data_IF_991334186330
#
_entry.id   IF_991334186330
#
_cell.length_a   1.000
_cell.length_b   1.000
_cell.length_c   1.000
_cell.angle_alpha   90.00
_cell.angle_beta   90.00
_cell.angle_gamma   90.00
#
_symmetry.space_group_name_H-M   'P 1'
#
loop_
_entity.id
_entity.type
_entity.pdbx_description
1 polymer ?
#
# COMPACT_ATOMS: atom_id res chain seq x y z
N UNK A 1 3.76 -1.10 29.18
CA UNK A 1 2.64 -0.13 29.40
C UNK A 1 2.95 0.93 28.58
N UNK A 2 4.19 2.01 29.41
CA UNK A 2 4.50 3.20 28.44
C UNK A 2 5.12 2.87 27.04
N UNK A 3 5.92 1.50 26.65
CA UNK A 3 6.20 1.27 25.38
C UNK A 3 4.97 1.39 24.78
N UNK A 4 4.22 0.51 24.83
CA UNK A 4 2.42 0.68 24.00
C UNK A 4 1.91 1.71 23.69
N UNK A 5 1.54 2.21 24.87
CA UNK A 5 1.18 4.16 24.31
C UNK A 5 2.07 4.40 23.62
N UNK A 6 3.79 4.73 23.79
CA UNK A 6 4.33 5.08 23.09
C UNK A 6 3.91 4.66 21.36
N UNK A 7 3.93 3.77 21.34
CA UNK A 7 3.78 2.69 19.57
C UNK A 7 2.81 3.05 19.33
N UNK A 8 1.77 3.12 19.83
CA UNK A 8 0.28 3.69 19.52
C UNK A 8 0.34 5.04 18.93
N UNK A 9 0.96 6.50 19.79
CA UNK A 9 1.18 7.13 19.92
C UNK A 9 2.06 7.83 18.62
N UNK A 10 3.11 7.04 18.61
CA UNK A 10 3.89 7.03 17.13
C UNK A 10 3.12 6.52 15.93
N UNK A 11 1.92 6.39 15.64
CA UNK A 11 1.26 6.08 14.72
C UNK A 11 0.15 7.55 14.28
N UNK A 12 0.31 7.82 13.06
CA UNK A 12 0.09 9.20 12.36
C UNK A 12 -1.74 8.30 12.03
N UNK A 13 -2.61 8.49 12.73
CA UNK A 13 -3.91 7.84 12.16
C UNK A 13 -4.42 8.61 11.06
N UNK A 14 -4.61 10.15 10.60
CA UNK A 14 -4.60 10.51 9.08
C UNK A 14 -3.94 10.06 8.10
N UNK A 15 -3.05 9.83 7.89
CA UNK A 15 -1.68 9.24 7.13
C UNK A 15 -2.35 7.83 6.76
N UNK A 16 -2.53 6.92 7.90
CA UNK A 16 -2.84 5.80 7.66
C UNK A 16 -3.94 5.56 7.00
N UNK A 17 -5.22 5.84 7.14
CA UNK A 17 -6.78 6.07 6.17
C UNK A 17 -6.04 6.90 5.10
N UNK A 18 -5.66 7.98 5.20
CA UNK A 18 -5.43 8.14 3.54
C UNK A 18 -4.32 7.17 2.73
N UNK A 19 -3.51 6.73 3.54
CA UNK A 19 -2.81 5.51 2.62
C UNK A 19 -3.63 4.50 2.20
N UNK A 20 -4.25 4.18 3.02
CA UNK A 20 -5.12 3.39 2.80
C UNK A 20 -5.95 3.32 1.92
N UNK A 21 -6.83 4.19 2.14
CA UNK A 21 -8.09 4.78 1.23
C UNK A 21 -7.17 5.32 -0.42
N UNK A 22 -5.73 5.77 -0.47
CA UNK A 22 -5.65 6.18 -1.75
C UNK A 22 -4.75 5.39 -2.49
N UNK A 23 -4.70 4.54 -1.68
CA UNK A 23 -3.54 2.72 -2.60
C UNK A 23 -4.91 1.88 -2.89
N UNK A 24 -6.21 1.65 -2.32
CA UNK A 24 -7.57 0.53 -2.64
C UNK A 24 -7.98 1.67 -4.00
N UNK A 25 -8.13 2.80 -3.56
CA UNK A 25 -8.62 3.83 -5.31
C UNK A 25 -7.81 3.50 -5.84
N UNK A 26 -6.55 4.29 -6.16
CA UNK A 26 -5.77 3.35 -7.11
C UNK A 26 -5.12 2.41 -7.83
N UNK A 27 -4.92 1.17 -6.93
CA UNK A 27 -4.92 -0.21 -7.54
C UNK A 27 -6.90 -0.44 -7.76
N UNK A 28 -7.79 -0.24 -7.43
CA UNK A 28 -9.18 -0.53 -8.01
C UNK A 28 -9.21 0.30 -9.29
N UNK A 29 -8.50 1.18 -10.26
CA UNK A 29 -8.87 2.06 -11.32
C UNK A 29 -7.35 1.35 -11.89
N UNK A 30 -6.35 1.34 -11.33
CA UNK A 30 -5.59 0.67 -12.01
C UNK A 30 -5.67 -1.17 -12.57
N UNK A 31 -6.49 -1.69 -11.69
CA UNK A 31 -7.13 -2.85 -12.11
C UNK A 31 -7.94 -2.81 -13.42
N UNK A 32 -9.12 -2.22 -13.44
CA UNK A 32 -9.88 -1.76 -14.00
C UNK A 32 -9.58 -1.01 -15.34
N UNK A 33 -8.70 -0.20 -15.14
CA UNK A 33 -8.02 0.33 -16.76
C UNK A 33 -7.00 -0.93 -17.50
N UNK A 34 -6.86 -1.73 -16.69
CA UNK A 34 -5.67 -2.94 -17.29
C UNK A 34 -6.47 -3.97 -17.84
N UNK A 35 -7.76 -4.07 -16.73
CA UNK A 35 -8.34 -5.32 -17.11
C UNK A 35 -9.35 -4.98 -18.39
N UNK A 36 -9.38 -3.38 -18.50
CA UNK A 36 -10.52 -3.28 -19.76
C UNK A 36 -9.50 -2.85 -20.90
N UNK A 37 -8.19 -2.37 -20.73
CA UNK A 37 -7.41 -2.55 -21.93
C UNK A 37 -6.42 -3.90 -22.34
N UNK A 38 -6.00 -4.42 -21.59
CA UNK A 38 -5.85 -5.26 -22.59
C UNK A 38 -6.17 -6.82 -22.09
N UNK A 39 -5.69 -8.08 -23.24
CA UNK A 39 -6.05 -9.33 -23.25
C UNK A 39 -6.06 -10.18 -21.67
N UNK A 40 -6.67 -11.27 -21.50
CA UNK A 40 -6.49 -12.49 -20.37
C UNK A 40 -5.05 -12.94 -20.26
N UNK A 41 -4.64 -12.66 -21.87
CA UNK A 41 -3.25 -13.93 -22.43
C UNK A 41 -2.12 -12.68 -21.81
N UNK A 42 -2.06 -11.29 -21.92
CA UNK A 42 -1.08 -10.35 -21.12
C UNK A 42 -1.30 -10.76 -19.92
N UNK A 43 -1.63 -11.17 -19.17
CA UNK A 43 -2.11 -11.38 -17.70
C UNK A 43 -1.44 -13.01 -17.19
N UNK A 44 -1.51 -13.74 -18.48
CA UNK A 44 -1.26 -15.19 -18.12
C UNK A 44 0.19 -14.93 -17.79
N UNK A 45 0.83 -14.62 -19.44
CA UNK A 45 2.49 -13.98 -19.45
C UNK A 45 3.22 -13.14 -18.28
N UNK A 46 2.43 -12.12 -18.38
CA UNK A 46 3.00 -10.82 -17.61
C UNK A 46 2.74 -10.46 -16.18
N UNK A 47 1.80 -11.18 -16.27
CA UNK A 47 0.89 -10.95 -14.75
C UNK A 47 1.88 -10.63 -13.25
N UNK A 48 2.81 -11.82 -13.61
CA UNK A 48 3.56 -11.88 -12.35
C UNK A 48 4.45 -10.32 -12.12
N UNK A 49 4.63 -9.37 -13.59
CA UNK A 49 5.60 -8.59 -13.13
C UNK A 49 4.41 -7.09 -13.28
N UNK A 50 3.29 -7.30 -13.94
CA UNK A 50 2.36 -6.05 -14.02
C UNK A 50 1.96 -5.96 -12.72
N UNK A 51 1.29 -7.07 -11.73
CA UNK A 51 0.72 -6.73 -10.57
C UNK A 51 1.37 -6.03 -9.20
N UNK A 52 2.89 -6.82 -9.31
CA UNK A 52 3.67 -6.03 -8.66
C UNK A 52 4.43 -4.67 -9.22
N UNK A 53 4.34 -4.30 -9.83
CA UNK A 53 4.91 -3.16 -10.74
C UNK A 53 3.18 -2.32 -10.35
N UNK A 54 2.46 -2.61 -10.68
CA UNK A 54 0.92 -1.33 -10.58
C UNK A 54 1.32 -1.50 -9.17
N UNK A 55 1.68 -2.07 -8.33
CA UNK A 55 1.40 -2.29 -6.81
C UNK A 55 2.06 -1.29 -5.93
N UNK A 56 3.60 -0.92 -6.99
CA UNK A 56 4.87 -0.17 -6.45
C UNK A 56 4.44 0.88 -7.10
N UNK A 57 3.46 1.00 -8.26
CA UNK A 57 3.54 2.53 -8.57
C UNK A 57 2.28 2.97 -8.35
N UNK A 58 1.32 2.56 -7.75
CA UNK A 58 0.60 3.01 -6.67
C UNK A 58 0.47 3.44 -5.24
N UNK A 59 1.95 2.63 -5.03
CA UNK A 59 2.87 3.17 -3.38
C UNK A 59 3.49 4.29 -3.63
N UNK A 60 4.51 4.55 -4.58
CA UNK A 60 5.07 5.95 -5.32
C UNK A 60 4.34 6.92 -5.35
N UNK A 61 2.90 6.92 -6.04
CA UNK A 61 1.91 7.79 -6.06
C UNK A 61 1.38 8.26 -4.49
N UNK A 62 1.10 7.52 -3.91
CA UNK A 62 0.63 7.48 -2.13
C UNK A 62 1.86 8.27 -1.56
N UNK A 63 3.41 8.17 -1.82
CA UNK A 63 4.50 8.60 -0.98
C UNK A 63 4.04 10.34 -1.39
N UNK A 64 3.85 10.44 -3.19
CA UNK A 64 3.95 11.17 -3.37
C UNK A 64 2.82 12.22 -3.14
N UNK A 65 1.90 12.28 -2.80
CA UNK A 65 0.87 12.62 -2.32
C UNK A 65 0.52 12.86 -0.98
N UNK A 66 1.51 12.13 -0.13
CA UNK A 66 1.02 12.31 1.21
C UNK A 66 2.63 12.73 1.76
N UNK A 67 3.59 13.07 0.68
CA UNK A 67 5.24 13.82 0.58
C UNK A 67 5.95 12.66 1.82
N UNK A 68 5.28 11.57 2.01
CA UNK A 68 6.79 10.81 2.57
C UNK A 68 7.52 10.27 1.94
N UNK A 69 8.74 9.54 2.74
CA UNK A 69 9.93 9.41 1.48
C UNK A 69 9.58 8.76 0.72
N UNK A 70 10.10 8.18 -0.55
CA UNK A 70 10.09 7.44 -1.32
C UNK A 70 10.27 5.63 -1.14
N UNK A 71 11.87 6.14 -1.12
CA UNK A 71 12.30 5.02 -0.69
C UNK A 71 11.94 3.84 -0.11
N UNK A 72 11.15 4.51 1.35
CA UNK A 72 10.98 3.92 2.70
C UNK A 72 9.45 3.14 2.39
N UNK A 73 8.49 4.01 1.46
CA UNK A 73 7.34 3.55 1.06
C UNK A 73 7.61 2.79 0.37
N UNK A 74 7.83 2.17 -0.78
CA UNK A 74 8.29 1.75 -1.75
C UNK A 74 8.93 -0.17 -1.24
N UNK A 75 9.71 -0.04 0.35
CA UNK A 75 10.57 -0.77 1.43
C UNK A 75 8.53 -1.82 1.32
N UNK A 76 8.27 -0.93 2.49
CA UNK A 76 7.42 -1.37 3.37
C UNK A 76 6.15 -1.45 1.90
N UNK A 77 5.57 -1.50 0.81
CA UNK A 77 4.93 -1.67 -0.15
C UNK A 77 5.35 -3.21 -0.84
N UNK A 78 6.80 -3.19 -0.76
CA UNK A 78 7.10 -5.01 -0.88
C UNK A 78 6.86 -5.59 0.13
N UNK A 79 7.30 -5.24 1.11
CA UNK A 79 7.17 -6.03 2.46
C UNK A 79 5.33 -6.57 3.34
N UNK A 80 4.73 -5.42 2.55
CA UNK A 80 3.27 -5.22 2.68
C UNK A 80 2.35 -6.87 1.85
N UNK A 81 3.56 -6.35 0.65
CA UNK A 81 2.99 -7.60 -0.78
C UNK A 81 3.44 -9.16 -0.09
N UNK A 82 3.82 -9.15 0.45
CA UNK A 82 4.98 -10.20 0.49
C UNK A 82 3.56 -11.58 1.23
N UNK A 83 2.54 -11.22 2.57
CA UNK A 83 1.64 -11.90 2.67
C UNK A 83 0.71 -12.38 1.33
N UNK A 84 0.38 -11.45 1.03
CA UNK A 84 -0.70 -11.71 -0.85
C UNK A 84 0.32 -12.97 -1.01
N UNK A 85 1.32 -13.45 -1.57
CA UNK A 85 1.76 -14.28 -2.03
C UNK A 85 1.48 -15.26 -1.40
N UNK A 86 1.55 -15.56 0.31
CA UNK A 86 0.96 -16.80 1.04
C UNK A 86 -0.29 -16.93 0.46
N UNK A 87 -1.25 -16.27 0.44
CA UNK A 87 -2.73 -15.91 0.48
C UNK A 87 -3.34 -16.48 -0.85
N UNK A 88 -2.96 -16.37 -2.23
CA UNK A 88 -2.58 -16.87 -3.52
C UNK A 88 -2.88 -18.02 -3.44
N UNK A 89 -0.89 -18.52 -2.64
CA UNK A 89 -1.00 -20.30 -2.48
C UNK A 89 -1.77 -20.78 -2.24
N UNK A 90 -2.78 -20.20 -1.05
CA UNK A 90 -3.57 -21.03 -0.14
C UNK A 90 -4.60 -21.21 -0.66
N UNK A 91 -4.99 -20.40 -1.71
CA UNK A 91 -5.86 -20.51 -2.85
C UNK A 91 -6.84 -19.54 -1.81
N UNK A 92 -6.56 -18.32 -0.92
CA UNK A 92 -7.49 -17.20 -0.54
C UNK A 92 -7.19 -15.97 -1.33
N UNK A 93 -6.72 -15.83 -2.72
CA UNK A 93 -6.29 -14.75 -2.81
C UNK A 93 -7.48 -13.56 -2.94
N UNK A 94 -8.72 -13.47 -2.45
CA UNK A 94 -9.33 -12.30 -2.51
C UNK A 94 -9.23 -11.94 -1.30
N UNK A 95 -8.29 -12.23 -0.28
CA UNK A 95 -7.95 -11.74 1.33
C UNK A 95 -6.28 -10.70 1.18
N UNK A 96 -5.78 -11.24 0.01
CA UNK A 96 -4.70 -10.65 -0.52
C UNK A 96 -4.29 -9.27 -0.73
N UNK A 97 -5.13 -8.72 -1.33
CA UNK A 97 -5.28 -7.02 -1.43
C UNK A 97 -6.03 -6.88 -0.25
N UNK A 98 -7.04 -7.06 0.66
CA UNK A 98 -7.26 -6.29 1.52
C UNK A 98 -5.92 -6.35 2.90
N UNK A 99 -5.36 -7.43 3.11
CA UNK A 99 -4.44 -7.08 3.64
C UNK A 99 -3.02 -6.93 3.47
N UNK A 100 -2.77 -6.75 2.26
CA UNK A 100 -1.67 -5.79 1.50
C UNK A 100 -1.50 -4.55 1.94
N UNK A 101 -3.01 -4.12 1.53
CA UNK A 101 -3.74 -2.43 1.83
C UNK A 101 -3.57 -2.06 3.64
N UNK A 102 -4.12 -3.18 3.96
CA UNK A 102 -3.96 -2.95 5.49
C UNK A 102 -2.75 -2.50 6.13
N UNK A 103 -1.71 -3.72 5.38
CA UNK A 103 0.04 -3.60 6.36
C UNK A 103 0.37 -2.27 5.64
N UNK A 104 -0.08 -1.95 4.56
CA UNK A 104 0.70 -0.86 3.61
C UNK A 104 0.11 0.30 4.63
N UNK A 105 -1.28 1.16 4.42
CA UNK A 105 -1.73 1.78 5.54
C UNK A 105 -1.05 1.97 7.05
N UNK A 106 -0.96 0.51 7.43
CA UNK A 106 0.16 0.80 8.71
C UNK A 106 1.64 1.25 8.59
N UNK A 107 2.21 0.74 7.72
CA UNK A 107 3.69 1.13 7.51
C UNK A 107 3.66 2.61 6.98
N UNK A 108 2.92 3.29 6.18
CA UNK A 108 2.61 4.68 6.18
C UNK A 108 2.46 5.61 7.09
N UNK A 109 1.49 5.17 7.91
CA UNK A 109 1.22 5.63 8.93
C UNK A 109 2.28 5.58 10.41
N UNK A 110 3.11 4.92 10.68
CA UNK A 110 4.51 4.75 11.33
C UNK A 110 5.47 5.19 10.64
N UNK A 111 5.22 5.36 9.23
CA UNK A 111 6.23 6.21 8.99
C UNK A 111 6.38 7.74 8.99
N UNK A 112 5.09 8.19 8.58
CA UNK A 112 4.64 9.72 9.52
C UNK A 112 4.98 10.00 10.21
N UNK A 113 4.55 9.29 11.08
CA UNK A 113 5.13 9.88 12.33
C UNK A 113 6.36 9.67 12.88
N UNK A 114 7.25 8.44 12.63
CA UNK A 114 8.76 8.64 12.75
C UNK A 114 9.30 9.75 11.98
N UNK A 115 8.50 10.22 11.03
CA UNK A 115 9.51 11.66 10.33
C UNK A 115 9.10 12.81 10.98
N UNK A 116 8.55 13.08 12.26
CA UNK A 116 7.85 13.76 12.72
C UNK A 116 7.39 15.25 11.95
N UNK A 117 7.47 15.08 10.45
CA UNK A 117 6.52 16.17 9.83
C UNK A 117 5.17 16.42 10.07
N UNK A 118 4.59 16.35 10.72
CA UNK A 118 2.67 16.91 10.94
C UNK A 118 2.48 16.94 9.57
N UNK A 119 1.23 15.81 9.34
CA UNK A 119 0.56 16.67 7.88
C UNK A 119 0.12 17.33 8.15
N UNK A 120 0.16 18.59 7.00
CA UNK A 120 -0.79 19.71 7.39
C UNK A 120 -1.99 19.59 7.56
N UNK A 121 -2.70 19.89 8.99
CA UNK A 121 -4.15 19.31 9.20
C UNK A 121 -4.88 20.24 8.21
N UNK A 122 -4.63 20.96 7.37
CA UNK A 122 -5.36 22.04 6.29
C UNK A 122 -5.19 21.46 4.95
N UNK A 123 -4.73 20.36 4.77
CA UNK A 123 -4.58 19.83 3.31
C UNK A 123 -5.24 18.96 2.86
#
# INVERSE_FOLDING_TARGET
MLARAAIMVAMDRPTLWRAGLLQALLVAAAALALGAALDRSFFVHWGWLAGPGTWALCALAVALVLRLPALPVLVGAAIAGVPSLVTVLLGAHWAGAPLAIALFALWCGRLAARTGKPVPAAA
#
